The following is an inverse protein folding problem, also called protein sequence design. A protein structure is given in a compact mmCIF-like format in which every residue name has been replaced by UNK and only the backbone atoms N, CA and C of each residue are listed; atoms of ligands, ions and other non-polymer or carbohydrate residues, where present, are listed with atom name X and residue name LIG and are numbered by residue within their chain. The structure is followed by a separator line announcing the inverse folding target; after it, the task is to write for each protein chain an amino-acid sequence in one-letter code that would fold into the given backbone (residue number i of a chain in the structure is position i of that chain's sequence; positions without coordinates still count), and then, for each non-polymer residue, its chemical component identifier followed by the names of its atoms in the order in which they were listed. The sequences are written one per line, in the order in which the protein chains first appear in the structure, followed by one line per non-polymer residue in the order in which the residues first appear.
data_IF_066259022798
#
_entry.id   IF_066259022798
#
_cell.length_a   1.000
_cell.length_b   1.000
_cell.length_c   1.000
_cell.angle_alpha   90.00
_cell.angle_beta   90.00
_cell.angle_gamma   90.00
#
_symmetry.space_group_name_H-M   'P 1'
#
loop_
_entity.id
_entity.type
_entity.pdbx_description
1 polymer ?
#
# COMPACT_ATOMS: atom_id res chain seq x y z
N UNK A 1 -18.78 -1.77 11.32
CA UNK A 1 -18.79 -0.65 10.47
C UNK A 1 -18.78 0.94 10.45
N UNK A 2 -19.22 1.07 11.92
CA UNK A 2 -19.28 2.65 12.69
C UNK A 2 -17.35 2.41 12.82
N UNK A 3 -17.36 1.86 13.20
CA UNK A 3 -16.02 2.02 14.20
C UNK A 3 -14.83 2.13 12.72
N UNK A 4 -14.97 1.39 11.61
CA UNK A 4 -14.23 1.41 10.34
C UNK A 4 -14.30 2.60 10.25
N UNK A 5 -15.55 3.38 10.01
CA UNK A 5 -15.98 4.70 9.23
C UNK A 5 -14.98 5.90 10.49
N UNK A 6 -14.85 5.28 11.38
CA UNK A 6 -14.50 6.52 12.85
C UNK A 6 -13.16 6.55 12.11
N UNK A 7 -12.50 5.47 11.93
CA UNK A 7 -10.96 5.09 11.49
C UNK A 7 -10.31 5.73 10.69
N UNK A 8 -11.55 5.56 9.55
CA UNK A 8 -11.15 5.85 8.18
C UNK A 8 -11.16 7.43 7.98
N UNK A 9 -11.80 8.21 8.85
CA UNK A 9 -12.41 9.72 8.70
C UNK A 9 -11.22 10.08 9.50
N UNK A 10 -10.39 9.73 10.95
CA UNK A 10 -9.31 10.51 11.94
C UNK A 10 -8.33 10.48 11.04
N UNK A 11 -8.10 9.63 10.01
CA UNK A 11 -6.72 9.23 9.13
C UNK A 11 -6.12 10.36 8.71
N UNK A 12 -6.84 11.65 8.57
CA UNK A 12 -6.11 12.86 7.79
C UNK A 12 -6.30 14.02 8.76
N UNK A 13 -6.95 14.16 9.99
CA UNK A 13 -7.20 15.11 10.79
C UNK A 13 -8.18 16.35 10.48
N UNK A 14 -9.35 15.92 9.44
CA UNK A 14 -10.04 16.62 9.25
C UNK A 14 -11.51 17.26 9.49
N UNK A 15 -11.66 17.97 9.64
CA UNK A 15 -13.12 18.56 10.42
C UNK A 15 -14.57 17.53 10.31
N UNK A 16 -14.76 16.81 9.13
CA UNK A 16 -15.79 15.82 8.41
C UNK A 16 -15.33 15.00 9.49
N UNK A 17 -14.06 14.08 9.86
CA UNK A 17 -13.79 12.99 10.13
C UNK A 17 -13.56 13.08 12.03
N UNK A 18 -13.55 14.51 12.27
CA UNK A 18 -14.00 14.61 13.93
C UNK A 18 -15.65 14.49 13.88
N UNK A 19 -16.19 15.51 12.94
CA UNK A 19 -17.73 15.52 13.05
C UNK A 19 -18.39 13.70 12.91
N UNK A 20 -17.92 12.91 12.52
CA UNK A 20 -18.26 11.75 12.28
C UNK A 20 -18.11 11.18 13.59
N UNK A 21 -16.75 11.23 14.11
CA UNK A 21 -16.40 11.28 14.96
C UNK A 21 -17.46 11.23 16.49
N UNK A 22 -17.95 12.50 16.04
CA UNK A 22 -18.70 13.02 17.79
C UNK A 22 -20.21 12.06 17.37
N UNK A 23 -20.21 11.39 16.62
CA UNK A 23 -21.75 10.75 16.25
C UNK A 23 -21.70 9.95 17.02
N UNK A 24 -20.40 8.87 17.42
CA UNK A 24 -20.08 7.74 18.36
C UNK A 24 -20.81 8.15 19.32
N UNK A 25 -21.40 7.05 20.53
CA UNK A 25 -21.83 7.07 21.64
C UNK A 25 -20.66 6.56 22.44
N UNK A 26 -19.85 7.04 23.36
CA UNK A 26 -18.86 6.95 24.45
C UNK A 26 -19.69 6.42 25.50
N UNK A 27 -18.50 5.54 25.62
CA UNK A 27 -18.99 5.00 27.76
C UNK A 27 -18.78 6.15 28.21
N UNK A 28 -19.09 6.33 29.45
CA UNK A 28 -18.79 7.21 30.78
C UNK A 28 -17.57 8.18 30.65
N UNK A 29 -16.25 7.42 30.53
CA UNK A 29 -15.21 7.73 30.87
C UNK A 29 -14.29 7.74 29.34
N UNK A 30 -15.00 7.36 27.92
CA UNK A 30 -14.97 7.69 26.64
C UNK A 30 -14.46 8.84 26.29
N UNK A 31 -13.23 8.55 24.91
CA UNK A 31 -13.07 9.75 24.90
C UNK A 31 -12.62 9.87 22.77
N UNK A 32 -12.44 10.71 22.23
CA UNK A 32 -12.03 10.91 21.47
C UNK A 32 -10.44 11.57 20.82
N UNK A 33 -9.57 10.88 19.90
CA UNK A 33 -8.28 11.36 19.59
C UNK A 33 -8.20 11.90 18.02
N UNK A 34 -7.82 12.72 17.81
CA UNK A 34 -7.39 12.79 16.81
C UNK A 34 -5.48 13.18 16.83
N UNK A 35 -5.06 13.82 15.68
CA UNK A 35 -3.57 14.35 15.30
C UNK A 35 -3.82 16.00 15.87
N UNK A 36 -2.74 16.22 16.92
CA UNK A 36 -2.94 17.66 17.64
C UNK A 36 -2.44 18.94 16.51
N UNK A 37 -1.36 18.34 15.34
CA UNK A 37 -0.63 19.67 15.12
C UNK A 37 -0.34 18.65 12.90
N UNK A 38 0.17 19.60 12.45
CA UNK A 38 0.45 19.32 10.71
C UNK A 38 1.73 18.43 10.95
N UNK A 39 1.64 17.23 9.99
CA UNK A 39 3.22 16.81 9.81
C UNK A 39 2.65 16.91 8.15
N UNK A 40 4.44 16.94 8.06
CA UNK A 40 4.28 16.65 6.23
C UNK A 40 3.78 16.22 5.31
N UNK A 41 2.92 16.27 4.43
CA UNK A 41 2.32 15.67 3.41
C UNK A 41 1.16 15.52 3.84
N UNK A 42 0.66 15.42 5.04
CA UNK A 42 -0.60 15.35 5.92
C UNK A 42 -1.54 16.69 5.93
N UNK A 43 -2.85 16.27 5.26
CA UNK A 43 -4.00 17.43 5.77
C UNK A 43 -3.95 17.44 7.32
N UNK A 44 -4.51 18.78 7.55
CA UNK A 44 -4.42 19.00 8.78
C UNK A 44 -5.31 19.92 8.80
N UNK A 45 -6.80 20.28 9.49
CA UNK A 45 -7.62 21.39 10.37
C UNK A 45 -7.30 22.00 11.36
N UNK A 46 -6.59 22.43 11.69
CA UNK A 46 -6.16 23.30 13.20
C UNK A 46 -7.67 23.14 13.91
N UNK A 47 -8.93 23.43 13.59
CA UNK A 47 -10.15 23.23 14.71
C UNK A 47 -10.43 21.92 14.96
N UNK A 48 -10.08 21.40 14.35
CA UNK A 48 -10.48 19.44 14.34
C UNK A 48 -9.93 19.45 16.16
N UNK A 49 -8.95 20.08 16.52
CA UNK A 49 -8.56 19.46 18.01
C UNK A 49 -9.22 20.44 18.81
N UNK A 50 -10.36 20.89 18.89
CA UNK A 50 -11.38 21.60 19.75
C UNK A 50 -12.72 20.62 19.63
N UNK A 51 -12.75 19.55 18.44
CA UNK A 51 -13.78 18.74 18.54
C UNK A 51 -13.32 17.29 18.88
N UNK A 52 -12.70 17.17 19.69
CA UNK A 52 -11.79 15.83 20.43
C UNK A 52 -10.86 16.28 21.75
N UNK A 53 -11.27 15.20 22.57
CA UNK A 53 -11.13 15.55 24.02
C UNK A 53 -9.34 15.03 23.67
N UNK A 54 -8.81 14.72 22.75
CA UNK A 54 -7.40 14.09 22.89
C UNK A 54 -6.98 14.01 22.02
N UNK A 55 -6.59 15.37 21.20
CA UNK A 55 -5.22 15.92 20.52
C UNK A 55 -3.89 15.42 20.56
N UNK A 56 -3.44 14.77 19.84
CA UNK A 56 -2.09 14.15 20.12
C UNK A 56 -1.32 14.47 19.04
N UNK A 57 0.19 14.95 19.56
CA UNK A 57 1.51 15.86 18.98
C UNK A 57 2.04 14.71 18.14
N UNK A 58 2.32 14.89 16.82
CA UNK A 58 2.67 14.24 15.76
C UNK A 58 3.95 14.72 15.72
N UNK A 59 5.31 13.61 15.27
CA UNK A 59 6.62 14.43 14.47
C UNK A 59 6.09 14.82 13.20
N UNK A 60 6.87 16.18 12.96
CA UNK A 60 6.63 16.81 11.54
C UNK A 60 7.26 15.75 10.34
N UNK A 61 8.28 15.05 10.43
CA UNK A 61 7.74 13.73 9.19
C UNK A 61 8.10 12.78 10.03
N UNK A 62 7.40 11.84 9.60
CA UNK A 62 6.88 10.65 9.69
C UNK A 62 6.17 9.67 9.04
N UNK A 63 6.37 8.80 8.90
CA UNK A 63 6.15 7.36 8.11
C UNK A 63 4.29 6.97 8.58
N UNK A 64 3.47 6.96 7.03
CA UNK A 64 1.79 6.85 7.75
C UNK A 64 1.76 5.63 8.32
N UNK A 65 2.31 4.73 8.32
CA UNK A 65 1.59 3.77 9.08
C UNK A 65 2.28 4.01 10.52
N UNK A 66 3.78 4.57 10.68
CA UNK A 66 4.05 4.82 11.99
C UNK A 66 3.20 6.00 12.33
N UNK A 67 2.67 6.87 11.96
CA UNK A 67 1.86 8.08 11.97
C UNK A 67 0.60 7.46 12.78
N UNK A 68 -0.27 6.53 12.57
CA UNK A 68 -1.31 5.61 13.14
C UNK A 68 -1.09 5.33 14.35
N UNK A 69 0.01 4.35 14.47
CA UNK A 69 0.89 3.64 15.39
C UNK A 69 0.73 4.44 16.84
N UNK A 70 1.70 5.85 16.44
CA UNK A 70 1.67 6.67 17.13
C UNK A 70 0.86 7.37 18.04
N UNK A 71 -0.36 7.72 17.06
CA UNK A 71 -1.40 8.43 17.49
C UNK A 71 -2.23 7.24 18.44
N UNK A 72 -2.01 5.96 18.25
CA UNK A 72 -2.68 4.78 19.12
C UNK A 72 -2.09 4.91 20.31
N UNK A 73 -0.89 4.80 20.36
CA UNK A 73 -0.02 4.64 21.63
C UNK A 73 -0.23 5.86 22.21
N UNK A 74 -0.25 7.07 22.17
CA UNK A 74 -0.22 8.18 22.76
C UNK A 74 -1.61 8.39 23.28
N UNK A 75 -2.55 8.08 22.26
CA UNK A 75 -4.14 7.97 22.51
C UNK A 75 -4.45 7.05 23.77
N UNK A 76 -3.85 5.73 23.61
CA UNK A 76 -4.35 4.66 24.55
C UNK A 76 -3.10 4.49 25.93
N UNK A 77 -2.02 5.35 26.17
CA UNK A 77 -1.20 5.33 27.09
C UNK A 77 0.06 4.38 26.59
N UNK A 78 0.28 3.73 25.85
CA UNK A 78 1.15 2.93 25.77
C UNK A 78 2.65 3.36 25.21
N UNK A 79 3.68 2.75 25.33
CA UNK A 79 4.92 3.90 24.08
C UNK A 79 4.43 2.93 22.71
N UNK A 80 5.17 4.06 22.02
CA UNK A 80 5.22 3.92 20.88
C UNK A 80 6.44 2.86 20.16
N UNK A 81 6.34 1.47 19.70
CA UNK A 81 6.79 0.60 19.01
C UNK A 81 7.64 1.31 18.17
N UNK A 82 9.02 1.65 18.09
CA UNK A 82 9.88 1.86 16.57
C UNK A 82 10.46 0.69 15.78
N UNK A 83 10.20 -0.52 16.43
CA UNK A 83 10.66 -1.77 15.83
C UNK A 83 9.71 -2.09 14.58
N UNK A 84 10.37 -2.63 13.68
CA UNK A 84 9.84 -3.11 13.01
C UNK A 84 8.36 -3.55 12.69
N UNK A 85 7.26 -2.65 11.50
CA UNK A 85 6.49 -3.48 11.06
C UNK A 85 5.75 -5.00 11.03
N UNK A 86 5.58 -5.74 12.16
CA UNK A 86 4.91 -6.73 11.60
C UNK A 86 3.44 -6.44 11.64
N UNK A 87 3.24 -7.79 10.08
CA UNK A 87 1.71 -7.61 9.56
C UNK A 87 1.52 -8.99 9.68
N UNK A 88 2.22 -9.92 10.58
CA UNK A 88 1.12 -10.93 10.80
C UNK A 88 -0.22 -11.44 11.55
N UNK A 89 -0.73 -9.84 11.35
CA UNK A 89 -2.50 -9.78 12.21
C UNK A 89 -3.23 -9.92 11.06
N UNK A 90 -3.09 -9.38 9.79
CA UNK A 90 -3.60 -10.08 8.38
C UNK A 90 -3.58 -11.36 7.53
N UNK A 91 -4.61 -12.05 9.09
CA UNK A 91 -5.05 -13.08 8.23
C UNK A 91 -5.81 -13.25 6.93
N UNK A 92 -5.15 -14.14 5.85
CA UNK A 92 -6.07 -13.82 4.70
C UNK A 92 -5.86 -15.51 4.08
N UNK A 93 -6.44 -15.77 3.89
CA UNK A 93 -6.43 -17.14 3.47
C UNK A 93 -5.84 -17.09 2.10
N UNK A 94 -5.29 -17.03 1.28
CA UNK A 94 -4.80 -17.33 0.30
C UNK A 94 -5.65 -18.48 -0.88
N UNK A 95 -5.86 -18.05 -1.90
CA UNK A 95 -6.68 -18.27 -3.22
C UNK A 95 -5.42 -19.49 -3.54
N UNK A 96 -5.59 -20.55 -4.32
CA UNK A 96 -4.77 -21.40 -4.94
C UNK A 96 -3.74 -20.60 -5.41
N UNK A 97 -2.31 -20.94 -5.22
CA UNK A 97 -1.13 -20.64 -5.51
C UNK A 97 -0.74 -20.75 -6.89
N UNK A 98 -0.86 -19.84 -8.52
CA UNK A 98 -0.75 -19.61 -9.50
C UNK A 98 0.23 -19.25 -10.21
N UNK A 99 1.27 -19.04 -9.04
CA UNK A 99 2.38 -18.30 -9.52
C UNK A 99 2.78 -17.25 -10.19
N UNK A 100 1.53 -16.44 -10.65
CA UNK A 100 1.65 -15.25 -11.27
C UNK A 100 2.32 -14.47 -10.30
N UNK A 101 2.91 -13.35 -11.02
CA UNK A 101 3.13 -11.55 -10.04
C UNK A 101 1.95 -10.98 -10.27
N UNK A 102 1.64 -10.33 -9.91
CA UNK A 102 0.28 -9.27 -10.05
C UNK A 102 0.92 -7.90 -10.50
N UNK A 103 0.34 -7.40 -11.56
CA UNK A 103 0.79 -5.89 -11.77
C UNK A 103 0.05 -4.77 -11.48
N UNK A 104 0.18 -4.05 -10.20
CA UNK A 104 -0.87 -3.60 -9.75
C UNK A 104 -0.41 -1.51 -10.22
N UNK A 105 -1.13 -1.71 -11.56
CA UNK A 105 -1.02 -0.15 -12.12
C UNK A 105 -2.05 0.84 -11.81
N UNK A 106 -3.13 0.76 -11.34
CA UNK A 106 -3.98 1.11 -10.84
C UNK A 106 -3.73 2.28 -9.46
N UNK A 107 -4.22 3.52 -9.77
CA UNK A 107 -3.87 4.52 -8.79
C UNK A 107 -5.27 5.46 -8.64
N UNK A 108 -5.22 6.04 -7.72
CA UNK A 108 -6.34 7.70 -7.65
C UNK A 108 -5.60 8.85 -7.93
N UNK A 109 -4.49 8.74 -8.48
CA UNK A 109 -3.75 9.69 -8.51
C UNK A 109 -2.98 10.15 -10.05
N UNK A 110 -3.58 11.03 -10.66
CA UNK A 110 -2.54 10.45 -12.24
C UNK A 110 -1.06 10.57 -12.26
N UNK A 111 -0.79 11.66 -11.41
CA UNK A 111 1.11 11.90 -11.06
C UNK A 111 1.56 10.44 -10.65
N UNK A 112 0.86 9.15 -10.17
CA UNK A 112 1.38 8.20 -9.71
C UNK A 112 1.42 7.39 -11.24
N UNK A 113 0.91 7.48 -12.05
CA UNK A 113 0.54 6.22 -12.93
C UNK A 113 2.20 6.30 -13.52
N UNK A 114 1.97 4.86 -14.45
CA UNK A 114 3.22 4.37 -15.21
C UNK A 114 3.27 4.26 -16.50
N UNK A 115 4.05 4.38 -17.44
CA UNK A 115 3.60 4.14 -19.05
C UNK A 115 3.27 3.23 -18.96
N UNK A 116 1.98 2.87 -20.64
CA UNK A 116 1.41 1.60 -20.36
C UNK A 116 2.88 0.77 -21.59
N UNK A 117 3.69 1.27 -21.96
CA UNK A 117 4.81 0.93 -22.76
C UNK A 117 5.70 -0.14 -21.63
N UNK A 118 5.95 0.97 -20.50
CA UNK A 118 6.58 0.38 -19.31
C UNK A 118 6.54 -0.70 -18.49
N UNK A 119 4.84 -1.11 -18.67
CA UNK A 119 4.80 -2.10 -17.83
C UNK A 119 4.32 -3.39 -19.27
N UNK A 120 4.36 -3.35 -20.41
CA UNK A 120 4.28 -4.61 -21.19
C UNK A 120 5.82 -4.73 -21.23
N UNK A 121 6.66 -4.16 -21.24
CA UNK A 121 8.21 -4.54 -21.33
C UNK A 121 8.13 -4.97 -19.50
N UNK A 122 8.02 -4.40 -18.21
CA UNK A 122 8.00 -5.50 -17.05
C UNK A 122 7.19 -6.87 -17.30
N UNK A 123 6.09 -6.54 -17.57
CA UNK A 123 5.47 -7.89 -18.20
C UNK A 123 5.70 -8.94 -19.19
N UNK A 124 6.35 -8.75 -19.85
CA UNK A 124 7.24 -9.58 -20.92
C UNK A 124 8.46 -10.05 -20.28
N UNK A 125 9.44 -9.37 -20.04
CA UNK A 125 10.55 -10.25 -18.50
C UNK A 125 9.66 -10.68 -17.91
N UNK A 126 8.88 -10.37 -16.97
CA UNK A 126 8.38 -11.43 -16.11
C UNK A 126 7.75 -13.31 -16.68
N UNK A 127 7.33 -12.74 -18.00
CA UNK A 127 6.79 -14.19 -18.65
C UNK A 127 8.04 -15.35 -19.53
N UNK A 128 8.75 -14.21 -20.05
CA UNK A 128 10.32 -14.95 -19.94
C UNK A 128 11.23 -15.20 -19.11
N UNK A 129 10.68 -14.85 -17.95
CA UNK A 129 11.44 -16.10 -16.40
C UNK A 129 9.95 -17.06 -16.04
N UNK A 130 9.43 -17.44 -16.94
CA UNK A 130 8.25 -18.41 -16.57
C UNK A 130 6.90 -17.94 -15.61
N UNK A 131 7.23 -16.58 -15.38
CA UNK A 131 6.36 -15.62 -14.52
C UNK A 131 4.83 -15.48 -14.82
N UNK A 132 3.73 -15.86 -15.02
CA UNK A 132 2.38 -15.63 -15.36
C UNK A 132 2.09 -14.29 -14.90
N UNK A 133 1.55 -13.33 -15.26
CA UNK A 133 1.14 -12.42 -14.81
C UNK A 133 -0.60 -11.99 -15.05
N UNK A 134 -0.99 -11.48 -13.86
CA UNK A 134 -2.05 -11.57 -13.34
C UNK A 134 -2.16 -9.60 -13.39
N UNK A 135 -3.53 -9.10 -13.77
CA UNK A 135 -3.89 -7.36 -13.91
C UNK A 135 -5.23 -6.93 -13.52
N UNK A 136 -4.89 -6.35 -12.01
CA UNK A 136 -6.36 -6.40 -11.43
C UNK A 136 -7.17 -5.18 -11.99
N UNK A 137 -8.43 -5.04 -12.10
CA UNK A 137 -9.01 -3.60 -12.07
C UNK A 137 -10.65 -3.49 -11.50
N UNK A 138 -10.65 -2.17 -11.10
CA UNK A 138 -11.61 -1.88 -10.47
C UNK A 138 -12.88 -1.37 -11.23
N UNK A 139 -12.44 -0.21 -12.14
CA UNK A 139 -13.63 0.40 -13.08
C UNK A 139 -13.23 0.57 -14.79
N UNK A 140 -13.79 0.81 -15.20
CA UNK A 140 -13.84 0.96 -16.62
C UNK A 140 -12.51 1.82 -17.50
N UNK A 141 -12.04 2.48 -16.76
CA UNK A 141 -10.79 2.92 -17.27
C UNK A 141 -9.51 1.74 -16.99
N UNK A 142 -9.47 1.57 -15.43
CA UNK A 142 -8.42 0.30 -15.47
C UNK A 142 -8.71 -1.05 -16.39
N UNK A 143 -10.33 -1.33 -16.31
CA UNK A 143 -10.25 -2.34 -17.16
C UNK A 143 -9.99 -2.40 -18.43
N UNK A 144 -9.65 -1.22 -19.15
CA UNK A 144 -9.60 -0.85 -20.42
C UNK A 144 -8.03 -1.00 -21.04
N UNK A 145 -7.35 -0.61 -19.62
CA UNK A 145 -5.82 -0.26 -19.47
C UNK A 145 -5.21 -1.66 -19.59
N UNK A 146 -6.18 -2.53 -18.37
CA UNK A 146 -5.65 -4.36 -18.02
C UNK A 146 -6.30 -5.15 -19.39
N UNK A 147 -6.65 -4.96 -20.14
CA UNK A 147 -6.89 -5.52 -21.58
C UNK A 147 -5.59 -5.29 -22.61
N UNK A 148 -5.73 -3.97 -23.09
CA UNK A 148 -4.55 -3.47 -23.48
C UNK A 148 -3.40 -4.34 -23.25
N UNK A 149 -3.06 -4.07 -21.63
CA UNK A 149 -1.57 -4.61 -21.30
C UNK A 149 -1.40 -5.95 -21.36
N UNK A 150 -2.38 -6.81 -21.14
CA UNK A 150 -2.69 -8.29 -21.70
C UNK A 150 -2.56 -8.92 -22.45
N UNK A 151 -3.45 -7.73 -23.52
CA UNK A 151 -3.49 -8.25 -25.08
C UNK A 151 -1.72 -7.66 -25.28
N UNK A 152 -0.98 -7.27 -25.02
CA UNK A 152 0.48 -6.46 -25.95
C UNK A 152 1.45 -7.47 -24.53
N UNK A 153 1.35 -7.90 -23.62
CA UNK A 153 2.13 -9.11 -22.90
C UNK A 153 1.96 -10.55 -23.66
N UNK A 154 1.04 -10.68 -23.80
CA UNK A 154 0.66 -12.33 -24.56
C UNK A 154 -0.45 -13.02 -23.88
N UNK A 155 -0.57 -14.56 -24.01
CA UNK A 155 -1.01 -15.10 -23.56
C UNK A 155 -0.69 -15.93 -22.14
N UNK A 156 0.55 -15.58 -21.29
CA UNK A 156 0.44 -15.57 -20.09
C UNK A 156 0.25 -14.45 -19.11
N UNK A 157 -0.47 -13.54 -19.73
CA UNK A 157 -0.76 -12.43 -18.81
C UNK A 157 -2.63 -12.57 -19.21
N UNK A 158 -3.32 -12.17 -17.71
CA UNK A 158 -4.56 -12.13 -17.54
C UNK A 158 -5.47 -11.07 -16.75
N UNK A 159 -6.16 -10.20 -17.43
CA UNK A 159 -6.55 -9.30 -16.87
C UNK A 159 -7.75 -10.24 -15.55
N UNK A 160 -7.82 -9.78 -14.11
CA UNK A 160 -8.56 -10.68 -13.41
C UNK A 160 -10.38 -10.07 -13.35
N UNK A 161 -11.59 -10.66 -12.80
CA UNK A 161 -12.70 -10.29 -12.84
C UNK A 161 -12.36 -8.63 -11.75
N UNK A 162 -13.46 -7.61 -12.54
CA UNK A 162 -13.62 -7.35 -11.27
C UNK A 162 -14.16 -7.74 -9.63
N UNK A 163 -13.65 -7.81 -8.59
CA UNK A 163 -13.99 -8.14 -7.42
C UNK A 163 -13.76 -7.60 -6.08
N UNK A 164 -14.30 -7.55 -5.22
CA UNK A 164 -14.08 -6.85 -3.80
C UNK A 164 -13.00 -7.08 -3.39
N UNK A 165 -12.52 -6.14 -1.96
CA UNK A 165 -11.61 -6.09 -1.91
C UNK A 165 -10.86 -7.41 -0.80
N UNK A 166 -11.30 -8.28 -0.14
CA UNK A 166 -11.44 -9.54 0.47
C UNK A 166 -10.93 -10.79 -0.61
N UNK A 167 -12.01 -10.61 -1.59
CA UNK A 167 -11.45 -11.33 -2.81
C UNK A 167 -9.89 -11.35 -3.38
N UNK A 168 -9.95 -9.83 -3.54
CA UNK A 168 -8.47 -9.63 -4.34
C UNK A 168 -7.72 -9.99 -3.47
N UNK A 169 -7.46 -9.47 -2.21
CA UNK A 169 -6.58 -10.08 -0.86
C UNK A 169 -6.29 -11.37 -1.32
N UNK A 170 -7.17 -12.18 -1.27
CA UNK A 170 -6.91 -13.36 -1.38
C UNK A 170 -6.26 -14.38 -2.38
N UNK A 171 -6.43 -13.52 -3.71
CA UNK A 171 -6.53 -13.55 -4.72
C UNK A 171 -4.55 -13.40 -4.91
N UNK A 172 -4.39 -12.01 -4.43
CA UNK A 172 -3.35 -11.22 -3.95
C UNK A 172 -2.00 -12.47 -3.33
N UNK A 173 -3.06 -12.70 -2.09
CA UNK A 173 -1.87 -13.80 -1.65
C UNK A 173 -1.73 -15.16 -2.07
N UNK A 174 -2.13 -15.47 -2.76
CA UNK A 174 -1.41 -16.44 -3.71
C UNK A 174 -0.77 -16.45 -4.80
N UNK A 175 -0.53 -15.01 -4.97
CA UNK A 175 0.90 -14.73 -5.74
C UNK A 175 1.94 -15.12 -5.40
N UNK A 176 3.23 -14.86 -6.80
CA UNK A 176 4.37 -15.14 -6.56
C UNK A 176 4.91 -14.01 -5.86
N UNK A 177 4.71 -12.79 -6.22
CA UNK A 177 4.89 -11.38 -6.06
C UNK A 177 4.14 -10.06 -7.15
N UNK A 178 4.61 -9.11 -6.36
CA UNK A 178 3.99 -7.99 -6.71
C UNK A 178 4.81 -6.74 -7.59
N UNK A 179 4.08 -6.79 -8.74
CA UNK A 179 5.28 -4.51 -8.90
C UNK A 179 3.85 -4.00 -8.57
N UNK A 180 4.19 -3.00 -8.47
CA UNK A 180 2.69 -1.75 -8.22
C UNK A 180 2.87 -0.55 -8.25
N UNK A 181 2.51 0.44 -8.37
CA UNK A 181 2.62 1.94 -8.68
C UNK A 181 2.44 2.36 -6.96
N UNK A 182 2.59 3.48 -6.82
CA UNK A 182 1.84 4.26 -5.15
C UNK A 182 0.53 3.89 -5.16
N UNK A 183 -0.38 3.13 -4.63
CA UNK A 183 -1.71 3.08 -4.71
C UNK A 183 -2.20 1.67 -3.39
N UNK A 184 -3.31 2.10 -2.92
CA UNK A 184 -3.58 0.97 -1.79
C UNK A 184 -3.64 -0.52 -1.65
N UNK A 185 -3.20 -1.00 -3.18
CA UNK A 185 -3.41 -2.48 -3.22
C UNK A 185 -1.72 -2.98 -3.18
N UNK A 186 -0.93 -2.00 -3.51
CA UNK A 186 0.65 -2.03 -2.87
C UNK A 186 0.97 -2.00 -1.99
N UNK A 187 0.11 -1.21 -0.80
CA UNK A 187 0.10 -1.32 0.76
C UNK A 187 -0.58 -2.58 0.85
N UNK A 188 -1.46 -3.31 0.19
CA UNK A 188 -1.91 -4.22 1.00
C UNK A 188 -0.96 -5.97 0.35
N UNK A 189 -0.49 -5.60 -0.85
CA UNK A 189 1.27 -6.33 -0.95
C UNK A 189 1.78 -6.60 0.05
N UNK A 190 2.60 -5.19 0.68
CA UNK A 190 3.14 -5.44 1.56
C UNK A 190 2.66 -5.79 3.16
N UNK A 191 1.04 -5.32 3.33
CA UNK A 191 0.62 -5.93 4.37
C UNK A 191 0.82 -7.50 4.77
N UNK A 192 0.48 -8.02 3.74
CA UNK A 192 0.60 -9.69 3.13
C UNK A 192 1.56 -10.45 2.99
N UNK A 193 2.70 -9.44 3.28
CA UNK A 193 4.29 -9.63 3.08
C UNK A 193 4.96 -10.62 2.27
N UNK A 194 4.39 -10.05 0.97
CA UNK A 194 5.00 -10.83 -0.46
C UNK A 194 6.41 -9.85 -0.79
N UNK A 195 6.67 -10.31 -1.94
CA UNK A 195 7.89 -10.48 -2.81
C UNK A 195 7.03 -8.97 -3.51
N UNK A 196 7.88 -7.21 -3.02
CA UNK A 196 6.79 -6.34 -3.89
C UNK A 196 7.99 -5.33 -4.19
N UNK A 197 7.97 -4.82 -4.91
CA UNK A 197 8.63 -3.69 -5.98
C UNK A 197 7.25 -2.40 -6.08
N UNK A 198 7.84 -1.22 -5.43
CA UNK A 198 6.75 -0.27 -5.56
C UNK A 198 6.97 0.76 -5.76
N UNK A 199 6.67 0.94 -7.06
CA UNK A 199 6.93 2.16 -7.81
C UNK A 199 6.47 3.78 -7.29
N UNK A 200 7.21 4.77 -7.21
CA UNK A 200 7.02 5.98 -7.11
C UNK A 200 7.30 6.75 -7.86
N UNK A 201 6.32 7.82 -8.68
CA UNK A 201 6.74 8.93 -9.58
C UNK A 201 6.59 10.62 -8.84
N UNK A 202 6.24 10.29 -7.86
CA UNK A 202 6.51 11.80 -6.41
C UNK A 202 7.33 10.91 -5.82
N UNK A 203 8.30 12.11 -4.93
CA UNK A 203 9.14 12.27 -3.33
C UNK A 203 8.74 11.40 -1.79
N UNK A 204 7.55 10.69 -2.59
CA UNK A 204 6.94 10.04 -1.16
C UNK A 204 7.20 8.89 -0.44
N UNK A 205 8.04 8.41 -0.79
CA UNK A 205 8.79 6.70 -0.58
C UNK A 205 8.86 7.27 0.96
N UNK A 206 9.64 7.81 1.51
CA UNK A 206 9.86 8.40 2.77
C UNK A 206 8.03 7.98 3.95
N UNK A 207 7.20 8.79 2.96
CA UNK A 207 6.07 8.38 3.91
C UNK A 207 5.22 7.16 3.62
N UNK A 208 5.54 6.68 2.99
CA UNK A 208 4.72 5.17 2.12
C UNK A 208 5.49 4.06 1.23
N UNK A 209 6.28 4.34 1.36
CA UNK A 209 7.35 2.90 0.94
C UNK A 209 7.24 1.89 1.88
N UNK A 210 7.39 0.96 1.74
CA UNK A 210 7.25 -0.45 2.51
C UNK A 210 8.27 -0.61 3.26
N UNK A 211 7.93 -1.03 4.38
CA UNK A 211 9.17 -1.14 5.96
C UNK A 211 8.80 -2.38 6.33
N UNK A 212 10.18 -2.89 6.54
CA UNK A 212 10.29 -3.84 7.43
C UNK A 212 11.36 -5.29 6.70
N UNK A 213 10.56 -5.88 5.25
CA UNK A 213 11.00 -6.54 4.65
C UNK A 213 12.24 -6.48 3.51
N UNK A 214 13.30 -7.39 3.49
CA UNK A 214 14.82 -7.09 2.58
C UNK A 214 13.49 -7.63 0.75
N UNK A 215 12.87 -8.24 1.07
CA UNK A 215 11.99 -8.66 -0.31
C UNK A 215 10.96 -7.58 -0.63
N UNK A 216 10.97 -6.12 -0.10
CA UNK A 216 9.69 -5.33 -0.29
C UNK A 216 10.88 -3.61 -0.55
N UNK A 217 10.65 -3.36 -1.76
CA UNK A 217 11.67 -2.29 -2.04
C UNK A 217 10.24 -1.23 -2.63
N UNK A 218 11.10 0.02 -2.38
CA UNK A 218 10.72 1.25 -2.92
C UNK A 218 11.69 1.84 -4.34
N UNK A 219 11.07 2.36 -5.70
CA UNK A 219 11.51 2.73 -6.77
C UNK A 219 11.38 4.16 -6.91
N UNK A 220 12.02 4.66 -7.59
CA UNK A 220 11.96 6.18 -8.01
C UNK A 220 11.98 7.11 -7.15
N UNK A 221 10.91 7.98 -6.96
CA UNK A 221 11.20 9.15 -5.98
C UNK A 221 10.52 10.58 -6.70
N UNK A 222 11.64 11.61 -7.17
CA UNK A 222 11.20 13.20 -7.76
C UNK A 222 10.48 12.98 -9.29
N UNK A 223 10.81 11.35 -9.79
CA UNK A 223 10.06 11.02 -10.67
C UNK A 223 9.82 9.41 -11.32
N UNK A 224 9.32 8.75 -11.87
CA UNK A 224 8.70 7.65 -12.58
C UNK A 224 10.29 6.88 -12.89
N UNK A 225 10.41 5.76 -12.27
CA UNK A 225 11.65 5.44 -12.72
C UNK A 225 11.55 4.57 -14.10
N UNK A 226 13.09 4.62 -14.73
CA UNK A 226 12.69 3.69 -15.96
C UNK A 226 12.67 1.89 -16.16
N UNK A 227 12.45 1.33 -16.67
CA UNK A 227 12.02 0.10 -16.92
C UNK A 227 13.44 -0.94 -16.26
N UNK A 228 14.27 -0.62 -16.30
CA UNK A 228 15.61 -1.12 -15.78
C UNK A 228 15.62 -1.18 -14.67
N UNK A 229 15.62 -0.13 -14.17
CA UNK A 229 15.57 -0.03 -12.65
C UNK A 229 14.55 -0.68 -11.92
N UNK A 230 13.31 -0.54 -12.70
CA UNK A 230 11.65 -1.55 -11.60
C UNK A 230 12.25 -3.18 -11.86
N UNK A 231 12.94 -3.51 -12.96
CA UNK A 231 13.46 -4.50 -13.41
C UNK A 231 14.43 -5.25 -12.36
N UNK A 232 15.54 -4.54 -12.64
CA UNK A 232 16.58 -4.89 -11.14
C UNK A 232 16.32 -5.01 -9.78
N UNK A 233 15.02 -4.43 -9.34
CA UNK A 233 14.53 -4.27 -8.35
C UNK A 233 13.80 -5.22 -8.18
N UNK A 234 12.92 -5.77 -9.04
CA UNK A 234 12.50 -7.01 -8.96
C UNK A 234 13.48 -8.19 -8.76
N UNK A 235 14.51 -8.27 -9.96
CA UNK A 235 15.48 -9.40 -9.68
C UNK A 235 16.14 -9.87 -8.24
N UNK A 236 16.42 -8.21 -7.70
CA UNK A 236 17.25 -8.36 -6.64
C UNK A 236 15.96 -8.98 -5.03
N UNK A 237 14.90 -8.55 -5.10
CA UNK A 237 13.36 -9.20 -4.08
C UNK A 237 13.27 -10.55 -4.74
N UNK A 238 13.26 -10.91 -6.18
CA UNK A 238 12.81 -12.33 -6.10
C UNK A 238 13.86 -13.05 -5.86
N UNK A 239 14.98 -12.45 -5.73
CA UNK A 239 16.77 -13.61 -4.87
C UNK A 239 16.49 -13.64 -3.77
N UNK A 240 16.52 -12.22 -2.98
CA UNK A 240 16.32 -12.44 -1.86
C UNK A 240 15.29 -13.43 -0.97
N UNK A 241 13.91 -13.22 -1.53
CA UNK A 241 12.73 -13.88 -1.19
C UNK A 241 12.92 -15.51 -1.36
N UNK A 242 13.94 -15.83 -2.22
CA UNK A 242 13.77 -17.34 -2.79
C UNK A 242 15.34 -18.09 -2.51
N UNK A 243 15.97 -16.87 -1.63
CA UNK A 243 17.93 -17.10 -1.13
C UNK A 243 17.84 -16.48 -0.20
N UNK A 244 17.32 -16.31 1.30
CA UNK A 244 17.35 -15.48 2.14
C UNK A 244 18.98 -15.42 2.69
N UNK A 245 19.10 -16.60 2.36
CA UNK A 245 20.88 -16.97 2.93
C UNK A 245 21.74 -15.91 2.12
N UNK A 246 21.94 -16.02 1.29
CA UNK A 246 22.83 -14.83 0.15
C UNK A 246 22.87 -13.10 0.76
N UNK A 247 22.04 -13.12 1.75
CA UNK A 247 21.89 -11.25 2.41
C UNK A 247 22.93 -11.41 3.68
N UNK A 248 23.44 -12.17 4.23
CA UNK A 248 24.00 -12.42 5.32
C UNK A 248 25.43 -12.52 5.49
N UNK A 249 25.65 -13.11 3.88
CA UNK A 249 27.05 -12.87 3.50
C UNK A 249 27.65 -11.82 2.58
#
# INVERSE_FOLDING_TARGET
AAFKKAVDGSIQGLIKSALVARQARLAPDGWRATFGNRSEDCGYEWPVRFLVQRPQPMPPRIHAVQRYRHLAALALGYPPTEDGIAYDELQVVPAQPDGSVMLVHGTTRPENEWPLDHWVQVGQRLVAQGLPVSVPQANAAEESFARQLCQAIGPQARMLPRMGLAALASRMAGCAGVVGVDSGLSHLAVALNLPHVQIFSQPRIWRAGPLGSAYQVAVGGAKAPDIDTVWRAWQAVWSVFHNPQAVLA
#
